data_IF_309936697534
#
_entry.id   IF_309936697534
#
_cell.length_a   1.000
_cell.length_b   1.000
_cell.length_c   1.000
_cell.angle_alpha   90.00
_cell.angle_beta   90.00
_cell.angle_gamma   90.00
#
_symmetry.space_group_name_H-M   'P 1'
#
loop_
_entity.id
_entity.type
_entity.pdbx_description
1 polymer ?
#
# COMPACT_ATOMS: atom_id res chain seq x y z
N UNK A 1 -7.97 56.22 -2.28
CA UNK A 1 -7.77 55.26 -0.93
C UNK A 1 -7.97 54.10 -1.19
N UNK A 2 -9.32 53.50 -1.03
CA UNK A 2 -9.13 52.03 -1.66
C UNK A 2 -8.40 51.44 -2.62
N UNK A 3 -8.11 51.84 -3.97
CA UNK A 3 -7.34 51.44 -5.14
C UNK A 3 -6.02 51.69 -4.79
N UNK A 4 -5.40 52.46 -3.76
CA UNK A 4 -4.33 52.37 -3.10
C UNK A 4 -4.10 51.13 -1.88
N UNK A 5 -5.50 50.93 -0.98
CA UNK A 5 -5.08 49.67 -0.56
C UNK A 5 -5.25 48.32 -1.04
N UNK A 6 -5.63 48.20 -2.13
CA UNK A 6 -5.82 47.10 -3.17
C UNK A 6 -4.35 46.83 -3.74
N UNK A 7 -3.79 47.72 -4.33
CA UNK A 7 -2.41 47.78 -5.22
C UNK A 7 -1.44 47.56 -3.70
N UNK A 8 -1.75 47.97 -2.47
CA UNK A 8 -0.55 47.59 -0.84
C UNK A 8 -0.92 46.13 -0.88
N UNK A 9 -2.03 45.28 -1.09
CA UNK A 9 -2.69 44.11 -0.84
C UNK A 9 -2.00 43.04 -1.73
N UNK A 10 -2.47 43.76 -2.91
CA UNK A 10 -1.74 42.53 -4.05
C UNK A 10 0.18 42.77 -4.16
N UNK A 11 0.60 44.18 -3.50
CA UNK A 11 2.02 44.25 -3.62
C UNK A 11 2.66 42.88 -2.50
N UNK A 12 1.89 42.97 -1.30
CA UNK A 12 2.42 42.13 -0.36
C UNK A 12 1.93 40.55 -0.93
N UNK A 13 0.64 40.15 -1.23
CA UNK A 13 0.89 39.13 -1.58
C UNK A 13 1.52 38.80 -2.69
N UNK A 14 1.93 39.67 -3.73
CA UNK A 14 3.37 39.07 -4.86
C UNK A 14 4.65 39.36 -4.35
N UNK A 15 5.00 39.83 -3.12
CA UNK A 15 6.16 39.84 -2.10
C UNK A 15 6.22 38.95 -0.99
N UNK A 16 5.64 38.07 -0.71
CA UNK A 16 5.54 37.02 0.23
C UNK A 16 6.27 36.14 -0.70
N UNK A 17 7.98 35.77 0.17
CA UNK A 17 8.67 35.30 -0.56
C UNK A 17 7.98 33.79 -0.46
N UNK A 18 8.31 32.92 -0.97
CA UNK A 18 7.79 31.56 -1.12
C UNK A 18 8.18 30.78 0.20
N UNK A 19 7.26 30.27 0.84
CA UNK A 19 7.68 29.62 1.71
C UNK A 19 9.25 28.34 1.26
N UNK A 20 9.37 28.05 2.77
CA UNK A 20 10.55 26.70 2.04
C UNK A 20 9.60 25.53 1.87
N UNK A 21 8.39 25.43 2.36
CA UNK A 21 7.08 24.22 2.08
C UNK A 21 7.30 24.33 0.39
N UNK A 22 6.71 25.78 -0.32
CA UNK A 22 6.60 25.95 -1.76
C UNK A 22 7.52 26.17 -2.34
N UNK A 23 9.05 26.42 -1.45
CA UNK A 23 10.14 25.85 -2.67
C UNK A 23 10.37 24.20 -2.91
N UNK A 24 9.81 23.71 -1.96
CA UNK A 24 10.10 21.82 -2.15
C UNK A 24 9.17 21.49 -3.27
N UNK A 25 8.00 22.23 -2.59
CA UNK A 25 7.09 21.39 -3.39
C UNK A 25 6.67 22.13 -5.27
N UNK A 26 7.25 22.99 -5.90
CA UNK A 26 7.94 23.54 -7.02
C UNK A 26 9.47 23.01 -7.65
N UNK A 27 9.81 22.46 -6.61
CA UNK A 27 10.93 21.33 -7.36
C UNK A 27 11.19 20.26 -7.25
N UNK A 28 9.94 19.67 -6.58
CA UNK A 28 9.68 18.14 -6.81
C UNK A 28 8.16 17.66 -7.43
N UNK A 29 7.55 19.44 -8.38
CA UNK A 29 6.58 19.43 -8.98
C UNK A 29 6.74 18.04 -10.43
N UNK A 30 7.92 18.42 -11.02
CA UNK A 30 8.03 18.07 -12.31
C UNK A 30 8.38 16.41 -12.33
N UNK A 31 8.64 15.84 -11.15
CA UNK A 31 8.93 14.51 -10.87
C UNK A 31 7.62 14.33 -10.06
N UNK A 32 6.77 14.81 -9.41
CA UNK A 32 5.73 14.29 -9.18
C UNK A 32 4.82 14.29 -10.50
N UNK A 33 4.58 14.93 -11.29
CA UNK A 33 3.85 15.32 -12.74
C UNK A 33 4.34 14.17 -13.78
N UNK A 34 5.18 13.29 -13.92
CA UNK A 34 5.92 12.23 -14.61
C UNK A 34 5.48 10.77 -13.90
N UNK A 35 5.42 10.86 -12.64
CA UNK A 35 4.94 9.39 -11.71
C UNK A 35 3.00 9.69 -11.80
N UNK A 36 2.38 10.46 -11.67
CA UNK A 36 0.91 11.09 -11.77
C UNK A 36 0.67 10.76 -13.28
N UNK A 37 1.21 10.88 -14.35
CA UNK A 37 0.89 11.00 -15.77
C UNK A 37 0.92 9.41 -16.44
N UNK A 38 2.11 8.71 -15.27
CA UNK A 38 1.96 7.07 -15.86
C UNK A 38 1.26 6.77 -14.80
N UNK A 39 0.78 7.05 -13.47
CA UNK A 39 -0.01 6.02 -12.41
C UNK A 39 -1.74 6.33 -13.32
N UNK A 40 -2.06 7.19 -13.67
CA UNK A 40 -3.04 7.83 -13.80
C UNK A 40 -3.56 8.05 -15.31
N UNK A 41 -2.73 7.79 -16.16
CA UNK A 41 -2.86 7.75 -17.52
C UNK A 41 -3.94 7.53 -17.83
N UNK A 42 -5.47 8.29 -18.65
CA UNK A 42 -6.77 8.03 -18.13
C UNK A 42 -6.65 7.13 -19.56
N UNK A 43 -7.55 5.78 -19.74
CA UNK A 43 -8.36 5.07 -20.49
C UNK A 43 -10.05 5.28 -20.52
N UNK A 44 -10.27 5.93 -21.83
CA UNK A 44 -11.55 6.40 -21.69
C UNK A 44 -11.79 7.12 -20.33
N UNK A 45 -12.50 6.92 -19.62
CA UNK A 45 -13.14 7.91 -18.75
C UNK A 45 -12.70 7.93 -17.24
N UNK A 46 -11.51 6.74 -17.03
CA UNK A 46 -11.25 6.61 -15.89
C UNK A 46 -9.80 6.23 -15.91
N UNK A 47 -8.93 6.50 -14.76
CA UNK A 47 -7.22 6.02 -14.60
C UNK A 47 -6.60 5.07 -14.83
N UNK A 48 -5.65 4.59 -15.93
CA UNK A 48 -5.18 2.82 -16.13
C UNK A 48 -5.35 2.20 -14.35
N UNK A 49 -4.96 2.94 -14.07
CA UNK A 49 -4.72 2.39 -12.58
C UNK A 49 -5.98 0.95 -11.88
N UNK A 50 -7.23 2.51 -12.43
CA UNK A 50 -8.25 1.45 -11.68
C UNK A 50 -8.86 0.38 -12.13
N UNK A 51 -8.52 0.65 -13.68
CA UNK A 51 -8.63 -0.84 -14.20
C UNK A 51 -7.72 -1.85 -13.91
N UNK A 52 -6.63 -1.80 -13.59
CA UNK A 52 -5.42 -2.70 -13.30
C UNK A 52 -5.98 -3.01 -11.81
N UNK A 53 -5.93 -2.68 -10.95
CA UNK A 53 -6.65 -3.02 -9.40
C UNK A 53 -8.01 -3.56 -9.42
N UNK A 54 -9.14 -3.07 -9.86
CA UNK A 54 -10.67 -3.77 -10.03
C UNK A 54 -10.61 -5.06 -10.79
N UNK A 55 -9.67 -5.06 -12.21
CA UNK A 55 -9.36 -6.23 -13.26
C UNK A 55 -8.72 -7.17 -12.57
N UNK A 56 -7.53 -7.18 -11.76
CA UNK A 56 -6.66 -7.58 -10.81
C UNK A 56 -7.27 -8.77 -9.65
N UNK A 57 -7.68 -7.85 -9.25
CA UNK A 57 -8.71 -8.36 -7.54
C UNK A 57 -9.72 -9.29 -8.44
N UNK A 58 -10.68 -8.59 -9.05
CA UNK A 58 -11.89 -9.63 -9.76
C UNK A 58 -11.00 -10.68 -10.50
N UNK A 59 -9.78 -10.52 -10.88
CA UNK A 59 -9.33 -12.07 -11.64
C UNK A 59 -8.88 -13.02 -10.44
N UNK A 60 -7.97 -12.56 -9.49
CA UNK A 60 -7.88 -13.57 -8.49
C UNK A 60 -8.63 -13.87 -7.82
N UNK A 61 -9.63 -13.08 -7.62
CA UNK A 61 -11.02 -13.23 -6.51
C UNK A 61 -11.76 -14.80 -7.48
N UNK A 62 -11.82 -14.88 -9.19
CA UNK A 62 -12.68 -15.76 -9.85
C UNK A 62 -11.25 -17.08 -9.34
N UNK A 63 -10.58 -17.10 -9.98
CA UNK A 63 -9.29 -17.81 -10.16
C UNK A 63 -9.54 -18.92 -8.91
N UNK A 64 -9.42 -18.21 -7.72
CA UNK A 64 -9.20 -19.05 -6.45
C UNK A 64 -10.44 -19.11 -5.79
N UNK A 65 -11.89 -19.09 -6.67
CA UNK A 65 -12.66 -19.36 -6.51
C UNK A 65 -13.88 -18.30 -5.14
N UNK A 66 -13.10 -17.14 -4.50
CA UNK A 66 -13.30 -16.94 -3.62
C UNK A 66 -13.09 -17.03 -2.00
N UNK A 67 -11.85 -17.16 -1.78
CA UNK A 67 -11.03 -17.72 -1.50
C UNK A 67 -11.44 -17.34 0.21
N UNK A 68 -11.48 -15.54 0.17
CA UNK A 68 -11.93 -14.79 1.44
C UNK A 68 -13.35 -15.99 2.35
N UNK A 69 -13.96 -16.31 1.29
CA UNK A 69 -15.12 -17.18 1.68
C UNK A 69 -14.70 -18.30 2.38
N UNK A 70 -14.00 -19.25 1.23
CA UNK A 70 -14.05 -20.83 1.21
C UNK A 70 -13.34 -21.15 2.63
N UNK A 71 -12.03 -20.19 3.07
CA UNK A 71 -10.76 -20.40 4.16
C UNK A 71 -11.35 -19.52 5.32
N UNK A 72 -12.34 -18.90 5.29
CA UNK A 72 -12.45 -17.94 6.24
C UNK A 72 -12.37 -18.80 7.74
N UNK A 73 -13.40 -19.90 7.54
CA UNK A 73 -13.06 -20.65 9.23
C UNK A 73 -11.58 -21.38 9.39
N UNK A 74 -10.87 -21.72 8.52
CA UNK A 74 -9.98 -22.46 8.57
C UNK A 74 -8.78 -20.88 8.71
N UNK A 75 -9.06 -20.17 8.36
CA UNK A 75 -8.35 -18.52 8.68
C UNK A 75 -8.05 -18.52 10.33
N UNK A 76 -9.37 -18.55 10.75
CA UNK A 76 -9.82 -18.33 12.11
C UNK A 76 -9.19 -19.44 13.12
N UNK A 77 -9.30 -20.52 12.42
CA UNK A 77 -8.54 -21.79 13.20
C UNK A 77 -6.93 -21.83 12.92
N UNK A 78 -6.19 -21.08 12.12
CA UNK A 78 -4.68 -21.11 12.06
C UNK A 78 -4.87 -19.81 13.16
N UNK A 79 -5.37 -18.90 13.11
CA UNK A 79 -5.43 -17.67 14.37
C UNK A 79 -5.37 -18.06 15.47
N UNK A 80 -6.17 -18.96 15.74
CA UNK A 80 -6.05 -19.46 17.26
C UNK A 80 -5.05 -20.98 17.33
N UNK A 81 -4.42 -20.80 16.46
CA UNK A 81 -3.37 -22.13 16.66
C UNK A 81 -3.83 -23.49 16.77
N UNK A 82 -5.18 -24.07 16.17
CA UNK A 82 -5.37 -25.28 15.53
C UNK A 82 -4.02 -26.03 15.15
N UNK A 83 -3.47 -25.60 14.40
CA UNK A 83 -2.24 -26.05 13.34
C UNK A 83 -1.10 -26.05 13.76
N UNK A 84 -0.80 -25.27 14.89
CA UNK A 84 0.54 -25.01 15.53
C UNK A 84 1.34 -25.91 15.76
N UNK A 85 0.88 -27.22 15.87
CA UNK A 85 1.58 -28.98 16.08
C UNK A 85 1.98 -29.78 15.27
N UNK A 86 1.50 -29.07 13.66
CA UNK A 86 1.46 -29.63 12.61
C UNK A 86 2.40 -29.26 12.07
N UNK A 87 2.88 -27.64 12.45
CA UNK A 87 3.82 -26.71 11.84
C UNK A 87 5.56 -27.11 12.45
N UNK A 88 5.20 -27.78 13.80
CA UNK A 88 6.84 -27.96 14.94
C UNK A 88 7.06 -28.93 14.33
N UNK A 89 8.12 -29.40 13.24
CA UNK A 89 8.72 -29.89 13.21
C UNK A 89 10.40 -29.70 14.10
N UNK A 90 10.72 -31.11 14.42
CA UNK A 90 11.72 -31.04 16.03
C UNK A 90 12.98 -30.00 15.44
N UNK A 91 13.14 -29.63 13.73
CA UNK A 91 13.76 -28.76 13.93
C UNK A 91 13.40 -26.88 13.95
N UNK A 92 12.68 -26.50 14.20
CA UNK A 92 12.24 -25.32 13.65
C UNK A 92 11.65 -24.09 15.40
N UNK A 93 12.22 -25.40 16.60
CA UNK A 93 12.20 -24.25 17.39
C UNK A 93 13.30 -23.37 17.58
N UNK A 94 13.16 -22.31 16.34
CA UNK A 94 14.35 -21.54 16.43
C UNK A 94 13.67 -19.88 16.78
N UNK A 95 14.23 -19.08 18.04
CA UNK A 95 13.87 -17.86 18.78
C UNK A 95 13.93 -16.87 17.04
N UNK A 96 12.77 -16.45 17.04
CA UNK A 96 12.06 -15.39 16.33
C UNK A 96 10.63 -15.55 15.72
N UNK A 97 10.62 -17.22 15.19
CA UNK A 97 9.54 -17.19 14.84
C UNK A 97 7.82 -16.75 15.65
N UNK A 98 7.25 -15.35 14.91
CA UNK A 98 6.32 -15.10 15.61
C UNK A 98 4.79 -16.22 15.49
N UNK A 99 3.77 -16.22 16.49
CA UNK A 99 2.61 -17.08 16.16
C UNK A 99 2.04 -16.50 15.25
N UNK A 100 1.22 -16.97 14.37
CA UNK A 100 -0.20 -16.45 13.60
C UNK A 100 -0.84 -15.70 13.63
N UNK A 101 -1.35 -15.49 15.28
CA UNK A 101 -2.41 -14.03 16.19
C UNK A 101 -1.08 -13.20 16.15
N UNK A 102 -0.22 -13.05 16.44
CA UNK A 102 1.05 -12.11 16.40
C UNK A 102 1.38 -11.53 14.67
N UNK A 103 1.24 -12.54 13.78
CA UNK A 103 1.33 -12.09 12.74
C UNK A 103 0.42 -10.96 12.20
N UNK A 104 -0.78 -11.84 12.58
CA UNK A 104 -2.26 -10.90 12.03
C UNK A 104 -2.28 -9.91 13.06
N UNK A 105 -1.94 -9.60 14.05
CA UNK A 105 -1.66 -8.17 14.77
C UNK A 105 -0.57 -7.58 14.34
N UNK A 106 0.42 -7.62 13.73
CA UNK A 106 1.32 -6.92 13.20
C UNK A 106 0.94 -6.04 12.02
N UNK A 107 0.23 -7.36 11.04
CA UNK A 107 -0.07 -6.71 9.74
C UNK A 107 -1.16 -5.88 9.65
N UNK A 108 -1.97 -6.25 11.04
CA UNK A 108 -3.55 -5.14 11.07
C UNK A 108 -2.83 -3.83 11.61
N UNK A 109 -2.02 -3.42 12.41
CA UNK A 109 -1.05 -2.63 13.10
C UNK A 109 -0.60 -1.93 12.07
N UNK A 110 -0.13 -2.26 11.26
CA UNK A 110 0.88 -1.68 10.34
C UNK A 110 -0.26 -0.97 9.30
N UNK A 111 -1.24 -2.04 8.44
CA UNK A 111 -1.93 -1.44 7.57
C UNK A 111 -2.78 0.11 8.10
N UNK A 112 -3.40 -0.18 9.75
CA UNK A 112 -4.09 1.01 9.62
C UNK A 112 -3.71 2.00 9.76
N UNK A 113 -3.77 3.17 9.01
CA UNK A 113 -3.33 4.68 9.19
C UNK A 113 -4.32 5.52 8.66
N UNK A 114 -3.91 6.58 9.03
CA UNK A 114 -4.72 7.77 8.86
C UNK A 114 -5.94 8.05 7.13
N UNK A 115 -5.38 6.87 6.01
CA UNK A 115 -5.89 6.51 5.20
C UNK A 115 -6.96 6.11 5.28
N UNK A 116 -6.90 5.03 6.19
CA UNK A 116 -8.52 4.22 6.76
C UNK A 116 -9.62 5.01 7.36
N UNK A 117 -8.79 6.65 7.52
CA UNK A 117 -9.86 7.41 8.50
C UNK A 117 -9.96 8.43 7.74
N UNK A 118 -9.33 9.69 7.23
CA UNK A 118 -8.91 10.39 6.57
C UNK A 118 -9.51 10.57 5.20
N UNK A 119 -8.97 9.20 4.24
CA UNK A 119 -9.38 8.95 3.33
C UNK A 119 -10.19 8.08 2.81
N UNK A 120 -11.11 7.71 3.73
CA UNK A 120 -12.10 7.04 3.72
C UNK A 120 -13.49 8.31 3.92
N UNK A 121 -13.43 9.07 4.70
CA UNK A 121 -14.42 10.23 5.39
C UNK A 121 -14.16 11.36 3.77
N UNK A 122 -13.00 11.53 2.81
CA UNK A 122 -12.89 12.26 1.96
C UNK A 122 -13.72 11.50 0.89
N UNK A 123 -13.64 10.05 0.79
CA UNK A 123 -14.30 9.50 -0.44
C UNK A 123 -15.86 9.34 0.02
N UNK A 124 -16.19 9.98 1.13
CA UNK A 124 -17.54 9.36 1.15
C UNK A 124 -17.78 10.81 0.75
N UNK A 125 -17.43 12.34 1.07
CA UNK A 125 -17.56 13.35 1.25
C UNK A 125 -17.86 13.71 -0.30
N UNK A 126 -16.94 13.42 -0.99
CA UNK A 126 -16.91 13.29 -2.76
C UNK A 126 -17.97 12.53 -2.98
N UNK A 127 -17.65 11.42 -3.23
CA UNK A 127 -18.59 10.09 -3.82
C UNK A 127 -19.93 10.16 -3.22
N UNK A 128 -20.50 10.50 -1.96
CA UNK A 128 -22.03 10.05 -1.11
C UNK A 128 -21.10 8.90 -0.32
N UNK A 129 -23.06 8.51 -0.38
CA UNK A 129 -23.23 7.22 0.81
C UNK A 129 -22.82 5.97 -0.63
N UNK A 130 -22.83 5.91 -1.67
CA UNK A 130 -22.63 4.95 -2.52
C UNK A 130 -20.89 5.06 -2.20
N UNK A 131 -19.84 5.56 -2.41
CA UNK A 131 -18.85 5.45 -2.10
C UNK A 131 -18.40 3.93 -0.82
N UNK A 132 -19.35 4.63 0.09
CA UNK A 132 -19.36 3.64 1.08
C UNK A 132 -19.49 1.46 0.59
N UNK A 133 -20.59 2.09 -0.06
CA UNK A 133 -20.90 0.33 -0.83
C UNK A 133 -19.90 0.15 -1.56
N UNK A 134 -19.55 1.14 -2.30
CA UNK A 134 -18.25 0.34 -3.41
C UNK A 134 -17.08 0.33 -2.98
N UNK A 135 -16.57 0.76 -1.26
CA UNK A 135 -15.23 0.69 -0.95
C UNK A 135 -15.54 -0.59 -0.25
N UNK A 136 -16.73 -1.22 0.38
CA UNK A 136 -17.34 -2.84 0.53
C UNK A 136 -16.64 -3.62 -0.27
N UNK A 137 -17.26 -3.67 -1.16
CA UNK A 137 -17.33 -4.21 -2.70
C UNK A 137 -15.91 -4.46 -3.14
N UNK A 138 -15.14 -3.12 -3.07
CA UNK A 138 -13.44 -3.42 -3.77
C UNK A 138 -12.67 -3.99 -2.66
N UNK A 139 -13.43 -3.99 -1.45
CA UNK A 139 -12.74 -4.53 -0.07
C UNK A 139 -12.27 -6.04 -0.29
N UNK A 140 -13.91 -6.30 -0.22
CA UNK A 140 -14.09 -7.84 -0.40
C UNK A 140 -13.43 -8.98 -1.77
N UNK A 141 -13.66 -8.42 -2.58
CA UNK A 141 -12.49 -8.95 -4.08
C UNK A 141 -11.60 -8.27 -3.77
N UNK A 142 -10.60 -7.27 -3.18
CA UNK A 142 -9.29 -7.16 -2.54
C UNK A 142 -8.72 -8.11 -1.88
N UNK A 143 -9.86 -8.80 -0.74
CA UNK A 143 -8.96 -9.97 -0.10
C UNK A 143 -8.36 -11.04 -0.34
N UNK A 144 -8.64 -11.35 -1.90
CA UNK A 144 -8.19 -12.27 -2.52
C UNK A 144 -7.03 -11.95 -3.27
N UNK A 145 -6.23 -10.98 -3.47
CA UNK A 145 -5.28 -9.97 -3.93
C UNK A 145 -4.34 -10.58 -2.73
N UNK A 146 -4.79 -9.95 -1.57
CA UNK A 146 -3.96 -9.92 -0.66
C UNK A 146 -3.33 -11.33 -0.51
N UNK A 147 -4.06 -12.16 -0.18
CA UNK A 147 -4.29 -13.65 -0.12
C UNK A 147 -3.45 -14.19 -1.36
N UNK A 148 -3.01 -13.87 -2.17
CA UNK A 148 -2.20 -14.55 -3.22
C UNK A 148 -0.67 -13.57 -2.69
N UNK A 149 -1.10 -12.56 -2.38
CA UNK A 149 0.28 -11.53 -2.02
C UNK A 149 1.11 -12.29 -1.16
N UNK A 150 0.66 -12.88 0.36
CA UNK A 150 0.94 -12.96 1.04
C UNK A 150 1.14 -14.85 0.96
N UNK A 151 0.66 -15.58 0.33
CA UNK A 151 0.88 -16.60 0.24
C UNK A 151 2.40 -16.80 -0.85
N UNK A 152 2.68 -16.28 -2.05
CA UNK A 152 3.89 -15.87 -2.37
C UNK A 152 4.87 -15.27 -1.25
N UNK A 153 4.73 -14.42 -1.12
CA UNK A 153 5.60 -13.71 0.20
C UNK A 153 6.28 -14.83 0.82
N UNK A 154 5.11 -15.69 1.71
CA UNK A 154 6.02 -17.13 2.63
C UNK A 154 6.35 -18.40 1.84
N UNK A 155 6.19 -18.43 0.69
CA UNK A 155 6.46 -19.15 -0.46
C UNK A 155 7.62 -19.10 -0.85
N UNK A 156 8.08 -18.20 -0.85
CA UNK A 156 9.68 -17.40 -1.87
C UNK A 156 10.53 -16.83 -0.85
N UNK A 157 10.37 -17.31 0.19
CA UNK A 157 10.90 -16.58 1.74
C UNK A 157 12.19 -17.35 1.27
N UNK A 158 13.44 -16.27 2.02
CA UNK A 158 14.92 -17.11 2.74
C UNK A 158 14.49 -17.26 3.92
N UNK A 159 15.39 -17.95 4.75
CA UNK A 159 15.65 -18.34 5.81
C UNK A 159 17.28 -18.49 5.72
N UNK A 160 18.28 -17.47 6.59
CA UNK A 160 19.04 -17.67 6.68
C UNK A 160 19.87 -18.67 7.76
N UNK A 161 21.13 -18.78 8.12
CA UNK A 161 21.49 -20.09 8.89
C UNK A 161 21.33 -19.51 10.42
N UNK A 162 21.28 -17.88 10.72
CA UNK A 162 21.24 -17.34 11.86
C UNK A 162 19.16 -17.16 12.24
N UNK A 163 18.82 -18.15 11.39
CA UNK A 163 16.90 -17.94 11.32
C UNK A 163 16.09 -16.45 11.19
N UNK A 164 17.03 -15.39 10.56
CA UNK A 164 16.65 -14.62 10.08
C UNK A 164 15.61 -14.98 8.78
N UNK A 165 14.57 -14.47 8.48
CA UNK A 165 13.67 -14.41 7.40
C UNK A 165 14.13 -13.23 6.51
N UNK A 166 14.02 -13.68 5.68
CA UNK A 166 14.17 -12.32 3.95
C UNK A 166 12.86 -12.77 3.55
N UNK A 167 12.21 -12.06 2.91
CA UNK A 167 11.07 -12.24 2.44
C UNK A 167 10.06 -11.00 1.38
N UNK A 168 8.97 -11.14 1.08
CA UNK A 168 8.36 -10.19 0.01
C UNK A 168 8.35 -9.82 -1.08
N UNK A 169 7.67 -8.62 -1.92
CA UNK A 169 7.82 -8.81 -3.38
C UNK A 169 9.09 -9.00 -4.35
N UNK A 170 10.01 -8.17 -3.67
CA UNK A 170 11.91 -8.46 -4.27
C UNK A 170 11.89 -10.01 -4.72
N UNK A 171 11.52 -10.95 -3.56
CA UNK A 171 11.94 -12.46 -3.68
C UNK A 171 11.61 -13.13 -4.58
N UNK A 172 9.67 -12.96 -4.28
CA UNK A 172 8.65 -13.85 -5.14
C UNK A 172 8.89 -13.24 -6.64
N UNK A 173 8.87 -11.73 -7.11
CA UNK A 173 9.44 -11.22 -8.30
C UNK A 173 10.89 -12.05 -8.86
N UNK A 174 11.58 -11.68 -8.29
CA UNK A 174 13.29 -12.58 -9.00
C UNK A 174 12.75 -13.93 -8.80
N UNK A 175 12.53 -15.12 -7.66
CA UNK A 175 12.43 -16.49 -7.82
C UNK A 175 11.40 -16.60 -8.49
N UNK A 176 10.13 -16.32 -8.68
CA UNK A 176 8.70 -16.92 -9.22
C UNK A 176 9.09 -16.56 -10.56
N UNK A 177 9.54 -15.47 -11.26
CA UNK A 177 9.78 -14.81 -12.68
C UNK A 177 11.32 -15.58 -13.11
N UNK A 178 12.11 -16.14 -12.33
CA UNK A 178 13.10 -16.83 -12.87
C UNK A 178 12.85 -18.60 -12.77
N UNK A 179 11.68 -18.93 -12.29
CA UNK A 179 11.60 -20.51 -12.64
C UNK A 179 10.35 -20.54 -13.72
N UNK A 180 9.77 -18.91 -14.23
CA UNK A 180 9.12 -19.10 -15.30
C UNK A 180 9.95 -18.72 -16.76
N UNK A 181 11.85 -18.66 -16.62
CA UNK A 181 12.61 -18.41 -17.34
C UNK A 181 12.28 -17.12 -17.60
N UNK A 182 11.97 -15.98 -16.85
CA UNK A 182 11.93 -14.99 -17.02
C UNK A 182 13.08 -13.52 -15.81
N UNK A 183 14.02 -14.83 -15.69
CA UNK A 183 14.97 -13.97 -14.83
C UNK A 183 15.51 -12.80 -14.86
N UNK A 184 15.92 -12.09 -16.08
CA UNK A 184 15.53 -10.57 -16.06
C UNK A 184 14.82 -9.48 -16.00
N UNK A 185 13.44 -9.89 -16.27
CA UNK A 185 12.51 -9.22 -15.99
C UNK A 185 12.11 -9.21 -14.70
N UNK A 186 12.28 -10.17 -13.65
CA UNK A 186 12.32 -10.19 -12.36
C UNK A 186 12.85 -9.57 -11.40
N UNK A 187 14.52 -9.86 -11.46
CA UNK A 187 15.37 -8.46 -11.25
C UNK A 187 15.14 -7.43 -11.28
N UNK A 188 14.70 -6.93 -12.79
CA UNK A 188 14.00 -5.52 -13.11
C UNK A 188 12.76 -5.01 -12.40
N UNK A 189 12.35 -5.72 -12.13
CA UNK A 189 10.24 -5.75 -11.50
C UNK A 189 10.97 -5.51 -10.21
N UNK A 190 11.77 -6.95 -9.02
CA UNK A 190 12.09 -6.23 -7.94
C UNK A 190 12.90 -4.77 -8.07
N UNK A 191 13.38 -4.58 -8.70
CA UNK A 191 14.78 -3.09 -7.99
C UNK A 191 13.43 -1.83 -7.98
N UNK A 192 12.56 -2.11 -9.49
CA UNK A 192 11.79 -1.31 -9.40
C UNK A 192 10.15 -1.01 -7.76
N UNK A 193 10.29 -2.24 -7.93
CA UNK A 193 9.09 -2.45 -6.71
C UNK A 193 10.13 -1.29 -5.64
N UNK A 194 11.24 -2.05 -5.31
CA UNK A 194 11.98 -1.49 -4.27
C UNK A 194 12.18 0.14 -3.86
N UNK A 195 12.57 0.08 -5.24
CA UNK A 195 12.43 2.06 -5.11
C UNK A 195 11.26 2.61 -4.48
N UNK A 196 10.01 1.66 -5.75
CA UNK A 196 8.99 2.29 -5.52
C UNK A 196 8.35 2.30 -3.63
N UNK A 197 8.89 1.25 -3.32
CA UNK A 197 8.18 0.89 -1.62
C UNK A 197 8.95 2.21 -0.70
N UNK A 198 10.17 2.41 -1.33
CA UNK A 198 11.21 3.10 0.14
C UNK A 198 10.57 4.78 -0.51
N UNK A 199 9.94 5.38 -1.88
CA UNK A 199 9.30 6.26 -1.94
C UNK A 199 8.25 6.42 -1.53
N UNK A 200 7.35 5.18 -1.46
CA UNK A 200 6.15 4.97 -0.49
C UNK A 200 6.01 5.42 0.38
N UNK A 201 7.29 4.96 1.29
CA UNK A 201 7.08 4.88 2.60
C UNK A 201 7.98 6.47 3.28
N UNK A 202 8.65 7.24 2.65
CA UNK A 202 8.81 8.24 2.66
C UNK A 202 7.46 9.39 2.68
N UNK A 203 6.99 9.32 1.69
CA UNK A 203 6.07 9.97 1.06
C UNK A 203 4.50 9.79 2.16
N UNK A 204 4.04 8.15 1.66
CA UNK A 204 2.33 8.49 2.15
C UNK A 204 2.61 7.60 3.48
N UNK A 205 3.97 6.93 3.82
CA UNK A 205 3.79 6.03 4.82
C UNK A 205 4.00 7.09 6.04
N UNK A 206 4.92 7.83 6.42
CA UNK A 206 5.83 8.98 7.07
C UNK A 206 4.96 10.56 6.83
N UNK A 207 5.44 11.11 5.53
CA UNK A 207 5.28 12.79 5.56
C UNK A 207 3.78 12.99 5.59
N UNK A 208 3.17 12.45 4.81
CA UNK A 208 1.83 12.75 4.52
C UNK A 208 0.83 12.68 5.69
N UNK A 209 1.22 11.24 6.56
CA UNK A 209 0.42 10.99 8.28
C UNK A 209 1.10 11.90 9.57
N UNK A 210 2.23 12.03 9.37
CA UNK A 210 3.07 13.58 10.07
C UNK A 210 2.41 14.59 9.95
N UNK A 211 2.30 15.41 8.46
CA UNK A 211 1.50 16.46 8.35
C UNK A 211 -0.24 16.91 8.43
N UNK A 212 -0.48 15.65 8.64
CA UNK A 212 -2.19 15.40 9.34
C UNK A 212 -2.21 15.86 10.72
N UNK A 213 -1.41 14.98 11.49
CA UNK A 213 -1.28 15.10 12.46
C UNK A 213 -0.74 17.09 13.48
N UNK A 214 0.24 17.32 12.81
CA UNK A 214 0.44 18.42 13.05
C UNK A 214 -0.40 19.28 12.62
N UNK A 215 -1.20 19.05 11.74
CA UNK A 215 -2.43 20.47 11.13
C UNK A 215 -3.31 20.11 12.56
N UNK A 216 -3.90 19.12 12.72
CA UNK A 216 -4.94 18.68 13.87
C UNK A 216 -4.18 18.95 15.28
N UNK A 217 -2.82 19.24 15.94
CA UNK A 217 -2.43 19.87 17.04
C UNK A 217 -2.19 21.60 16.89
N UNK A 218 -2.56 22.19 15.14
CA UNK A 218 -2.21 23.86 15.76
C UNK A 218 -3.41 24.32 15.85
N UNK A 219 -4.68 23.62 15.68
CA UNK A 219 -5.83 24.02 15.86
C UNK A 219 -6.03 24.07 17.18
#
# INVERSE_FOLDING_TARGET
MIAQLFNLINYSILTQEKGLDQRIDEAFQPVSDIFSGAVFFPIGDYPFVIYLLVGSALFFTLVFLFPNIRYFVTAINVVRGKYDNLEKTESDSKDGEVSHFQALATAVSGTVGNGNIAGVALAIALGGPGATFWMIVCGLIGMSTKFVECTLGVHYRDVDKDGVVYGGPMYYLTKGLKERGFEKLGKVAAVIFAICCIGGSFGGGNAAQSNQAAIVLKD
#
